data_IF_989382285435
#
_entry.id   IF_989382285435
#
_cell.length_a   1.000
_cell.length_b   1.000
_cell.length_c   1.000
_cell.angle_alpha   90.00
_cell.angle_beta   90.00
_cell.angle_gamma   90.00
#
_symmetry.space_group_name_H-M   'P 1'
#
loop_
_entity.id
_entity.type
_entity.pdbx_description
1 polymer ?
#
# COMPACT_ATOMS: atom_id res chain seq x y z
N UNK A 1 -30.95 23.94 -18.84
CA UNK A 1 -30.99 22.62 -17.90
C UNK A 1 -29.79 22.40 -16.95
N UNK A 2 -28.95 22.42 -16.01
CA UNK A 2 -28.15 22.32 -14.83
C UNK A 2 -28.08 20.23 -14.87
N UNK A 3 -27.51 19.60 -15.62
CA UNK A 3 -27.61 18.36 -15.86
C UNK A 3 -26.59 17.79 -15.00
N UNK A 4 -27.14 17.28 -13.77
CA UNK A 4 -26.32 16.80 -12.87
C UNK A 4 -25.61 15.74 -13.32
N UNK A 5 -24.48 15.85 -13.36
CA UNK A 5 -23.18 15.08 -13.20
C UNK A 5 -23.94 13.45 -12.99
N UNK A 6 -24.41 12.29 -13.67
CA UNK A 6 -24.77 11.39 -13.02
C UNK A 6 -23.93 10.41 -12.46
N UNK A 7 -22.64 10.19 -12.03
CA UNK A 7 -21.99 9.20 -11.79
C UNK A 7 -20.47 10.10 -11.20
N UNK A 8 -20.23 9.96 -9.66
CA UNK A 8 -18.74 10.40 -9.01
C UNK A 8 -17.96 9.30 -9.52
N UNK A 9 -16.64 9.88 -10.24
CA UNK A 9 -15.05 9.10 -10.37
C UNK A 9 -14.60 9.22 -9.90
N UNK A 10 -14.07 8.42 -9.64
CA UNK A 10 -12.78 8.37 -8.44
C UNK A 10 -11.09 8.20 -9.46
N UNK A 11 -10.13 8.44 -9.09
CA UNK A 11 -8.53 8.28 -9.04
C UNK A 11 -8.21 8.41 -7.68
N UNK A 12 -7.65 7.19 -7.95
CA UNK A 12 -6.78 6.99 -6.08
C UNK A 12 -5.02 7.79 -5.99
N UNK A 13 -4.50 7.70 -7.56
CA UNK A 13 -3.40 8.19 -7.08
C UNK A 13 -2.69 7.83 -8.83
N UNK A 14 -2.00 8.62 -8.87
CA UNK A 14 -0.91 8.37 -10.21
C UNK A 14 0.50 7.78 -9.56
N UNK A 15 0.71 6.50 -9.20
CA UNK A 15 1.86 5.91 -9.26
C UNK A 15 2.08 5.50 -10.45
N UNK A 16 1.72 4.92 -11.35
CA UNK A 16 2.20 4.82 -12.46
C UNK A 16 2.86 5.98 -13.86
N UNK A 17 2.95 7.41 -12.98
CA UNK A 17 3.30 8.76 -13.34
C UNK A 17 5.21 8.91 -12.59
N UNK A 18 4.63 8.75 -11.50
CA UNK A 18 5.88 9.15 -9.85
C UNK A 18 6.47 8.22 -9.67
N UNK A 19 5.78 6.61 -10.02
CA UNK A 19 6.86 5.78 -9.43
C UNK A 19 6.40 4.57 -10.73
N UNK A 20 7.33 4.89 -12.08
CA UNK A 20 6.80 4.20 -12.89
C UNK A 20 7.57 3.30 -13.42
N UNK A 21 8.55 2.67 -12.80
CA UNK A 21 9.43 1.17 -12.29
C UNK A 21 8.40 0.49 -11.81
N UNK A 22 7.56 0.42 -10.95
CA UNK A 22 6.71 -0.73 -10.21
C UNK A 22 5.26 -1.37 -11.08
N UNK A 23 5.49 -0.46 -12.66
CA UNK A 23 4.36 -0.67 -13.89
C UNK A 23 5.16 -0.96 -15.54
N UNK A 24 4.52 -2.16 -15.88
CA UNK A 24 4.88 -2.02 -17.33
C UNK A 24 3.98 -1.28 -17.87
N UNK A 25 4.67 -0.66 -19.48
CA UNK A 25 4.13 -0.05 -20.30
C UNK A 25 2.79 0.23 -20.90
N UNK A 26 2.24 -1.25 -20.75
CA UNK A 26 0.60 -1.16 -20.91
C UNK A 26 -0.17 -0.61 -20.17
N UNK A 27 0.05 -1.26 -18.57
CA UNK A 27 -0.19 -0.94 -17.57
C UNK A 27 -0.69 1.00 -17.06
N UNK A 28 1.02 1.28 -17.24
CA UNK A 28 0.92 2.88 -17.83
C UNK A 28 0.27 3.48 -18.41
N UNK A 29 -0.11 3.21 -19.66
CA UNK A 29 -0.88 3.71 -20.64
C UNK A 29 -2.33 3.65 -20.65
N UNK A 30 -2.56 2.51 -19.95
CA UNK A 30 -3.74 1.85 -19.59
C UNK A 30 -4.50 3.12 -18.42
N UNK A 31 -3.73 3.16 -16.93
CA UNK A 31 -3.77 3.87 -16.71
C UNK A 31 -3.78 5.36 -16.77
N UNK A 32 -3.04 5.46 -17.40
CA UNK A 32 -2.90 7.08 -18.18
C UNK A 32 -4.28 7.90 -18.71
N UNK A 33 -5.00 6.63 -19.67
CA UNK A 33 -5.97 6.85 -20.78
C UNK A 33 -7.08 6.88 -19.81
N UNK A 34 -7.14 6.18 -18.90
CA UNK A 34 -8.14 6.41 -17.88
C UNK A 34 -8.16 7.45 -16.96
N UNK A 35 -6.87 7.92 -16.51
CA UNK A 35 -7.22 9.09 -16.20
C UNK A 35 -7.33 10.32 -16.63
N UNK A 36 -6.62 10.16 -17.89
CA UNK A 36 -7.36 11.27 -18.93
C UNK A 36 -8.49 11.48 -19.26
N UNK A 37 -9.17 10.38 -19.16
CA UNK A 37 -10.93 10.96 -20.46
C UNK A 37 -11.69 10.85 -18.93
N UNK A 38 -11.01 11.12 -17.36
CA UNK A 38 -11.71 11.54 -16.36
C UNK A 38 -11.59 12.86 -16.41
N UNK A 39 -10.69 13.04 -16.73
CA UNK A 39 -10.03 14.44 -16.64
C UNK A 39 -10.81 15.80 -17.52
N UNK A 40 -11.17 14.63 -18.62
CA UNK A 40 -11.74 16.19 -19.61
C UNK A 40 -13.07 15.82 -19.14
N UNK A 41 -13.43 14.63 -18.35
CA UNK A 41 -15.06 15.00 -18.31
C UNK A 41 -15.71 15.84 -17.34
N UNK A 42 -16.88 16.53 -17.64
CA UNK A 42 -17.70 17.38 -16.68
C UNK A 42 -18.26 16.85 -15.69
N UNK A 43 -17.56 16.77 -14.75
CA UNK A 43 -18.34 16.06 -13.38
C UNK A 43 -17.51 15.95 -12.16
N UNK A 44 -18.02 15.48 -10.89
CA UNK A 44 -16.87 15.39 -10.03
C UNK A 44 -16.57 14.10 -9.93
N UNK A 45 -15.23 14.05 -9.57
CA UNK A 45 -14.27 13.59 -9.45
C UNK A 45 -13.52 13.42 -7.96
N UNK A 46 -13.67 12.41 -7.34
CA UNK A 46 -13.23 12.21 -5.93
C UNK A 46 -11.67 11.91 -6.15
N UNK A 47 -10.66 12.36 -5.03
CA UNK A 47 -9.08 11.82 -5.44
C UNK A 47 -8.96 11.42 -4.04
N UNK A 48 -7.97 10.69 -3.51
CA UNK A 48 -7.68 10.16 -2.00
C UNK A 48 -7.68 10.91 -1.11
N UNK A 49 -6.43 11.81 -1.63
CA UNK A 49 -5.39 12.97 -0.77
C UNK A 49 -5.13 14.42 -2.02
N UNK A 50 -4.71 14.86 -0.87
CA UNK A 50 -3.83 16.75 -1.12
C UNK A 50 -2.72 16.25 -2.31
N UNK A 51 -2.34 15.25 -1.84
CA UNK A 51 -0.92 14.80 -2.95
C UNK A 51 -1.52 14.28 -4.13
N UNK A 52 -2.64 13.57 -4.28
CA UNK A 52 -3.28 13.35 -5.98
C UNK A 52 -3.84 14.10 -6.46
N UNK A 53 -4.53 15.43 -5.37
CA UNK A 53 -4.71 16.49 -6.17
C UNK A 53 -3.50 17.34 -6.73
N UNK A 54 -2.74 17.79 -6.17
CA UNK A 54 -1.49 18.32 -6.77
C UNK A 54 -1.30 17.66 -7.69
N UNK A 55 -0.73 16.19 -8.03
CA UNK A 55 -0.31 15.41 -9.28
C UNK A 55 -1.21 15.38 -10.38
N UNK A 56 -2.81 15.53 -9.53
CA UNK A 56 -3.75 15.95 -11.38
C UNK A 56 -3.84 17.58 -11.80
N UNK A 57 -3.65 18.09 -10.89
CA UNK A 57 -3.39 19.63 -11.45
C UNK A 57 -2.41 19.66 -12.25
N UNK A 58 -1.14 18.54 -11.67
CA UNK A 58 0.20 19.19 -12.80
C UNK A 58 -0.09 17.97 -13.81
N UNK A 59 -0.58 17.01 -14.00
CA UNK A 59 -1.33 16.32 -15.46
C UNK A 59 -1.86 16.22 -16.27
N UNK A 60 -3.40 17.27 -15.35
CA UNK A 60 -4.27 17.46 -16.10
C UNK A 60 -4.65 18.97 -15.94
N UNK A 61 -3.95 20.13 -16.24
CA UNK A 61 -3.81 21.37 -16.11
C UNK A 61 -5.09 22.16 -17.11
N UNK A 62 -5.64 21.49 -18.02
CA UNK A 62 -6.65 21.84 -18.77
C UNK A 62 -7.90 20.99 -18.32
N UNK A 63 -8.29 20.42 -17.03
CA UNK A 63 -8.90 19.39 -16.86
C UNK A 63 -10.31 20.00 -16.80
N UNK A 64 -11.60 19.60 -17.26
CA UNK A 64 -12.57 19.68 -16.77
C UNK A 64 -13.73 19.03 -15.70
N UNK A 65 -12.79 18.56 -14.85
CA UNK A 65 -13.37 17.63 -13.92
C UNK A 65 -13.48 18.50 -12.98
N UNK A 66 -14.28 18.56 -12.02
CA UNK A 66 -14.51 18.99 -10.68
C UNK A 66 -13.47 17.92 -9.58
N UNK A 67 -12.25 18.51 -8.58
CA UNK A 67 -12.05 17.35 -8.14
C UNK A 67 -12.13 17.71 -6.87
N UNK A 68 -12.59 16.44 -5.86
CA UNK A 68 -12.61 16.88 -4.37
C UNK A 68 -11.71 16.01 -3.88
N UNK A 69 -11.43 16.37 -2.82
CA UNK A 69 -10.06 15.37 -1.47
C UNK A 69 -11.15 14.61 -0.80
N UNK A 70 -11.31 13.21 -0.83
CA UNK A 70 -11.83 12.89 -0.23
C UNK A 70 -11.07 11.27 0.51
N UNK A 71 -10.29 11.99 1.96
CA UNK A 71 -9.16 11.32 2.60
C UNK A 71 -9.48 9.65 3.01
N UNK A 72 -9.52 8.72 3.03
CA UNK A 72 -9.79 7.63 3.54
C UNK A 72 -9.74 7.85 5.01
N UNK A 73 -10.50 6.89 5.72
CA UNK A 73 -10.43 7.18 7.01
C UNK A 73 -10.84 5.42 7.52
N UNK A 74 -9.98 5.21 8.88
CA UNK A 74 -10.12 4.09 8.52
C UNK A 74 -11.64 3.31 9.49
N UNK A 75 -12.57 2.95 9.70
CA UNK A 75 -13.44 2.97 10.54
C UNK A 75 -13.06 1.74 11.75
N UNK A 76 -12.91 2.02 12.99
CA UNK A 76 -12.37 1.20 13.63
C UNK A 76 -13.77 0.05 14.44
N UNK A 77 -14.45 -1.05 13.62
CA UNK A 77 -15.41 -1.51 14.39
C UNK A 77 -15.00 -1.94 15.61
N UNK A 78 -15.46 -1.55 17.02
CA UNK A 78 -16.21 -1.73 18.34
C UNK A 78 -15.99 -3.69 18.68
N UNK A 79 -16.63 -3.96 17.55
CA UNK A 79 -17.32 -5.45 17.74
C UNK A 79 -16.46 -6.06 19.03
N UNK A 80 -16.97 -7.39 19.48
CA UNK A 80 -16.29 -8.61 19.51
C UNK A 80 -14.60 -8.96 19.20
N UNK A 81 -14.01 -8.11 19.40
CA UNK A 81 -12.42 -8.41 18.73
C UNK A 81 -12.15 -9.77 19.50
N UNK A 82 -11.44 -11.15 19.26
CA UNK A 82 -10.66 -12.26 19.74
C UNK A 82 -10.15 -11.79 21.00
N UNK A 83 -10.15 -12.08 22.32
CA UNK A 83 -9.50 -11.85 23.42
C UNK A 83 -7.79 -12.27 22.82
N UNK A 84 -7.40 -11.19 23.40
CA UNK A 84 -5.68 -10.31 22.89
C UNK A 84 -4.81 -12.09 23.09
N UNK A 85 -5.49 -12.47 24.08
CA UNK A 85 -4.36 -13.88 24.85
C UNK A 85 -4.79 -15.68 23.77
N UNK A 86 -5.90 -14.90 23.21
CA UNK A 86 -6.43 -16.21 22.79
C UNK A 86 -5.33 -15.84 21.02
N UNK A 87 -5.18 -15.00 20.56
CA UNK A 87 -4.53 -14.03 19.33
C UNK A 87 -2.92 -14.52 19.62
N UNK A 88 -2.43 -14.09 21.17
CA UNK A 88 -1.12 -14.44 21.11
C UNK A 88 -0.72 -16.25 21.08
N UNK A 89 -1.35 -17.20 21.77
CA UNK A 89 -1.20 -18.31 22.36
C UNK A 89 -1.49 -18.90 20.98
N UNK A 90 -2.39 -18.03 19.96
CA UNK A 90 -2.43 -19.48 18.18
C UNK A 90 -1.30 -18.98 17.68
N UNK A 91 -1.09 -17.38 17.58
CA UNK A 91 0.00 -17.31 16.58
C UNK A 91 1.44 -17.14 17.29
N UNK A 92 1.94 -17.88 18.93
CA UNK A 92 2.85 -17.78 18.96
C UNK A 92 3.50 -16.52 19.16
N UNK A 93 3.22 -15.56 19.16
CA UNK A 93 3.75 -14.20 19.04
C UNK A 93 4.53 -13.59 21.08
N UNK A 94 5.49 -13.26 20.11
CA UNK A 94 6.61 -12.48 21.03
C UNK A 94 6.04 -11.70 21.76
N UNK A 95 6.19 -11.54 23.41
CA UNK A 95 6.41 -10.29 24.50
C UNK A 95 5.88 -9.10 24.11
N UNK A 96 7.64 -8.68 22.86
CA UNK A 96 7.08 -7.49 22.33
C UNK A 96 7.28 -7.80 20.70
N UNK A 97 7.01 -7.20 19.91
CA UNK A 97 7.37 -6.87 18.69
C UNK A 97 6.97 -5.62 17.88
N UNK A 98 7.65 -5.23 16.62
CA UNK A 98 7.07 -4.33 15.47
C UNK A 98 6.13 -5.08 14.98
N UNK A 99 5.12 -4.18 14.40
CA UNK A 99 3.87 -5.03 13.12
C UNK A 99 3.70 -4.06 11.97
N UNK A 100 3.87 -4.84 11.10
CA UNK A 100 3.53 -4.27 9.69
C UNK A 100 2.24 -5.27 8.75
N UNK A 101 1.16 -4.37 8.93
CA UNK A 101 -0.27 -5.44 8.56
C UNK A 101 -0.33 -4.98 6.72
N UNK A 102 0.49 -5.07 5.83
CA UNK A 102 0.27 -4.68 4.52
C UNK A 102 0.78 -6.24 3.66
N UNK A 103 -0.15 -5.53 2.56
CA UNK A 103 0.05 -7.23 1.60
C UNK A 103 1.97 -6.82 1.03
N UNK A 104 2.03 -7.72 0.83
CA UNK A 104 3.99 -7.98 0.38
C UNK A 104 3.85 -7.63 -1.46
N UNK A 105 2.94 -6.18 -1.57
CA UNK A 105 3.94 -5.90 -2.83
C UNK A 105 4.97 -4.77 -2.54
N UNK A 106 5.64 -4.81 -3.85
CA UNK A 106 6.82 -4.55 -4.52
C UNK A 106 6.98 -3.01 -3.59
N UNK A 107 5.96 -2.06 -4.00
CA UNK A 107 5.74 -0.55 -3.29
C UNK A 107 5.59 -0.50 -2.07
N UNK A 108 5.49 -1.42 -1.39
CA UNK A 108 5.47 -1.04 0.31
C UNK A 108 6.78 -1.55 1.00
N UNK A 109 7.52 -2.01 0.16
CA UNK A 109 8.98 -2.42 0.25
C UNK A 109 9.20 -2.51 1.50
N UNK A 110 8.82 -3.79 2.26
CA UNK A 110 9.00 -4.33 3.65
C UNK A 110 10.62 -4.97 3.50
N UNK A 111 11.88 -4.99 2.53
CA UNK A 111 13.32 -4.95 2.46
C UNK A 111 13.56 -3.84 3.42
N UNK A 112 13.19 -2.52 3.10
CA UNK A 112 13.78 -1.49 4.42
C UNK A 112 13.23 -1.71 5.29
N UNK A 113 12.61 -2.04 6.01
CA UNK A 113 11.86 -2.81 7.16
C UNK A 113 13.13 -3.97 8.14
N UNK A 114 13.09 -4.61 6.92
CA UNK A 114 14.34 -6.19 7.37
C UNK A 114 15.32 -5.66 7.96
N UNK A 115 16.31 -4.92 6.52
CA UNK A 115 17.44 -4.19 6.95
C UNK A 115 17.34 -3.47 8.32
N UNK A 116 16.21 -2.66 8.77
CA UNK A 116 16.23 -1.71 9.76
C UNK A 116 16.29 -2.88 11.34
N UNK A 117 15.94 -4.06 11.12
CA UNK A 117 15.96 -5.39 11.68
C UNK A 117 16.75 -5.66 12.36
N UNK A 118 17.38 -5.74 10.77
CA UNK A 118 19.18 -5.99 10.90
C UNK A 118 20.04 -5.14 11.31
N UNK A 119 19.64 -4.01 11.14
CA UNK A 119 20.88 -3.08 11.81
C UNK A 119 21.02 -3.35 13.14
N UNK A 120 19.11 -3.01 13.64
CA UNK A 120 19.43 -3.16 15.20
C UNK A 120 19.75 -4.27 16.57
N UNK A 121 19.40 -5.52 15.51
CA UNK A 121 20.37 -6.59 15.90
C UNK A 121 21.86 -6.32 16.11
N UNK A 122 22.51 -5.92 14.84
CA UNK A 122 23.90 -6.21 14.80
C UNK A 122 24.40 -4.64 15.85
N UNK A 123 23.76 -3.50 16.48
CA UNK A 123 23.73 -3.20 16.97
C UNK A 123 23.78 -3.23 18.78
N UNK A 124 23.38 -4.62 19.09
CA UNK A 124 22.67 -5.62 20.47
C UNK A 124 21.58 -4.89 20.79
N UNK A 125 20.48 -4.28 20.27
CA UNK A 125 18.67 -3.88 20.38
C UNK A 125 18.08 -5.17 19.24
N UNK A 126 18.12 -6.38 19.65
CA UNK A 126 17.00 -7.41 18.90
C UNK A 126 15.35 -6.90 18.91
N UNK A 127 15.01 -7.21 17.93
CA UNK A 127 13.68 -6.51 17.89
C UNK A 127 12.75 -7.26 17.47
N UNK A 128 11.96 -7.85 17.66
CA UNK A 128 10.73 -8.89 16.82
C UNK A 128 10.36 -8.58 15.91
N UNK A 129 9.74 -8.59 14.42
CA UNK A 129 9.39 -8.03 13.59
C UNK A 129 7.86 -9.05 12.96
N UNK A 130 6.79 -8.98 13.32
CA UNK A 130 5.49 -9.85 12.86
C UNK A 130 5.15 -9.03 11.63
N UNK A 131 4.86 -9.56 10.14
CA UNK A 131 4.16 -8.87 9.27
C UNK A 131 3.01 -9.95 8.95
N UNK A 132 1.81 -9.22 8.34
CA UNK A 132 0.73 -9.72 8.04
C UNK A 132 0.27 -9.32 6.55
N UNK A 133 -0.83 -10.11 6.09
CA UNK A 133 -1.01 -9.62 4.44
C UNK A 133 -0.95 -10.11 3.12
N UNK A 134 -1.83 -10.13 2.39
CA UNK A 134 -1.33 -11.37 1.16
C UNK A 134 0.27 -11.05 0.76
N UNK A 135 0.30 -11.85 0.10
CA UNK A 135 1.87 -12.59 -0.12
C UNK A 135 2.19 -12.40 -1.46
N UNK A 136 0.96 -12.55 -2.48
CA UNK A 136 0.83 -12.17 -3.81
C UNK A 136 0.48 -10.93 -4.34
N UNK A 137 1.50 -10.45 -5.09
CA UNK A 137 1.50 -9.65 -6.07
C UNK A 137 1.46 -9.28 -7.71
N UNK A 138 0.11 -9.32 -7.80
CA UNK A 138 -0.02 -9.52 -9.49
C UNK A 138 0.93 -9.13 -10.62
N UNK A 139 1.73 -8.70 -10.03
CA UNK A 139 2.85 -7.44 -11.10
C UNK A 139 4.10 -7.89 -10.84
N UNK A 140 4.06 -8.81 -9.78
CA UNK A 140 5.59 -9.27 -9.20
C UNK A 140 5.76 -10.85 -8.95
N UNK A 141 5.02 -11.80 -9.72
CA UNK A 141 5.06 -12.95 -9.08
C UNK A 141 6.88 -13.57 -8.65
N UNK A 142 6.36 -13.78 -7.06
CA UNK A 142 7.70 -14.53 -6.44
C UNK A 142 8.34 -13.34 -5.93
N UNK A 143 7.99 -12.23 -5.56
CA UNK A 143 8.24 -10.99 -4.86
C UNK A 143 8.66 -11.53 -3.05
N UNK A 144 7.29 -12.38 -2.31
CA UNK A 144 7.59 -12.49 -1.45
C UNK A 144 8.88 -13.36 -0.92
N UNK A 145 8.66 -14.46 -1.81
CA UNK A 145 9.61 -15.23 -1.84
C UNK A 145 11.05 -14.99 -2.16
N UNK A 146 11.10 -13.86 -2.45
CA UNK A 146 12.62 -13.16 -2.85
C UNK A 146 12.92 -12.13 -1.11
N UNK A 147 11.78 -11.63 -0.83
CA UNK A 147 12.24 -10.95 0.47
C UNK A 147 12.90 -12.26 1.54
N UNK A 148 11.73 -13.58 1.48
CA UNK A 148 11.88 -14.65 2.78
C UNK A 148 13.74 -15.01 2.32
N UNK A 149 13.76 -15.07 1.47
CA UNK A 149 15.03 -15.71 0.74
C UNK A 149 16.29 -14.61 1.59
N UNK A 150 15.81 -13.24 0.97
CA UNK A 150 16.93 -12.57 1.66
C UNK A 150 16.88 -12.43 3.58
N UNK A 151 16.02 -12.83 3.99
CA UNK A 151 15.68 -13.03 5.84
C UNK A 151 16.30 -13.84 6.01
N UNK A 152 16.56 -15.04 5.47
CA UNK A 152 17.13 -16.19 5.92
C UNK A 152 18.61 -15.73 5.65
N UNK A 153 19.06 -15.29 4.33
CA UNK A 153 20.83 -15.11 4.34
C UNK A 153 21.10 -14.17 5.12
N UNK A 154 19.95 -13.07 5.83
CA UNK A 154 20.86 -12.63 6.63
C UNK A 154 20.62 -12.82 8.16
N UNK A 155 19.97 -14.03 8.18
CA UNK A 155 19.99 -14.91 9.66
C UNK A 155 18.91 -14.44 10.17
N UNK A 156 17.76 -13.99 10.04
CA UNK A 156 16.89 -12.64 10.65
C UNK A 156 15.59 -13.87 10.98
N UNK A 157 15.35 -15.13 10.34
CA UNK A 157 14.11 -16.02 10.56
C UNK A 157 14.02 -16.11 12.14
N UNK A 158 14.72 -16.42 13.19
CA UNK A 158 14.25 -15.65 14.35
C UNK A 158 13.47 -14.78 15.08
N UNK A 159 13.51 -13.79 14.08
CA UNK A 159 12.64 -12.18 14.71
C UNK A 159 12.07 -11.84 13.98
N UNK A 160 11.80 -12.31 12.57
CA UNK A 160 10.75 -11.77 11.70
C UNK A 160 10.14 -12.84 11.29
N UNK A 161 8.71 -12.90 10.96
CA UNK A 161 8.05 -13.10 11.15
C UNK A 161 6.34 -13.28 10.05
N UNK A 162 6.06 -13.68 8.91
CA UNK A 162 5.06 -13.78 8.50
C UNK A 162 3.74 -14.71 9.27
N UNK A 163 2.68 -13.94 9.44
CA UNK A 163 1.15 -15.09 9.65
C UNK A 163 0.32 -14.78 8.53
N UNK A 164 0.45 -15.87 8.37
CA UNK A 164 -0.99 -16.19 6.85
C UNK A 164 -2.30 -16.77 7.63
#
# INVERSE_FOLDING_TARGET
MVTTPRHWAWIPDFQHRRLPALFNDAEKQYRDDICRVLADRDGPLILSSRNALFDFQEFFPSHRARPYVWPFVSTISTGESAPVRAVIEKYKLPSSFLYIPNQFWVHKDHQTAFNAVRLLKERGFPVDLVCTGSTKDYRHDGYFETLFGIVKEQGLESCIRHLA
#
